data_IF_393407346819
#
_entry.id   IF_393407346819
#
_cell.length_a   1.000
_cell.length_b   1.000
_cell.length_c   1.000
_cell.angle_alpha   90.00
_cell.angle_beta   90.00
_cell.angle_gamma   90.00
#
_symmetry.space_group_name_H-M   'P 1'
#
loop_
_entity.id
_entity.type
_entity.pdbx_description
1 polymer ?
#
# COMPACT_ATOMS: atom_id res chain seq x y z
N UNK A 1 -35.54 4.30 2.62
CA UNK A 1 -35.55 4.04 3.99
C UNK A 1 -34.34 4.90 4.17
N UNK A 2 -34.43 5.24 5.27
CA UNK A 2 -32.70 6.12 5.62
C UNK A 2 -31.55 5.25 6.32
N UNK A 3 -30.74 4.74 6.01
CA UNK A 3 -29.70 3.87 6.20
C UNK A 3 -29.48 5.08 8.17
N UNK A 4 -29.46 3.66 9.17
CA UNK A 4 -28.86 4.93 10.24
C UNK A 4 -27.44 4.14 10.53
N UNK A 5 -26.57 5.78 10.85
CA UNK A 5 -25.06 5.12 11.28
C UNK A 5 -24.64 4.37 12.37
N UNK A 6 -24.08 3.19 12.58
CA UNK A 6 -23.94 2.53 13.43
C UNK A 6 -22.96 3.03 14.56
N UNK A 7 -23.90 2.72 15.71
CA UNK A 7 -23.54 3.53 17.00
C UNK A 7 -21.77 3.24 16.92
N UNK A 8 -21.21 4.23 18.28
CA UNK A 8 -19.71 4.35 17.82
C UNK A 8 -19.43 3.28 18.63
N UNK A 9 -18.64 2.18 18.64
CA UNK A 9 -18.09 1.12 19.17
C UNK A 9 -17.77 1.76 20.76
N UNK A 10 -18.37 0.81 21.91
CA UNK A 10 -18.16 0.53 23.32
C UNK A 10 -17.08 0.94 23.78
N UNK A 11 -16.30 2.13 24.53
CA UNK A 11 -14.87 1.91 24.45
C UNK A 11 -14.45 1.77 25.97
N UNK A 12 -15.62 0.50 26.45
CA UNK A 12 -15.44 -0.02 27.53
C UNK A 12 -14.02 -0.99 27.69
N UNK A 13 -12.83 -1.20 27.92
CA UNK A 13 -11.29 -1.40 28.49
C UNK A 13 -12.39 -2.98 28.30
N UNK A 14 -12.14 -4.17 27.62
CA UNK A 14 -12.61 -5.49 27.66
C UNK A 14 -12.61 -6.33 26.46
N UNK A 15 -12.79 -6.08 25.30
CA UNK A 15 -13.09 -6.81 24.58
C UNK A 15 -12.56 -5.49 22.98
N UNK A 16 -11.38 -6.11 22.51
CA UNK A 16 -10.85 -5.41 21.53
C UNK A 16 -10.86 -6.26 20.42
N UNK A 17 -12.27 -6.58 19.52
CA UNK A 17 -12.21 -6.90 18.25
C UNK A 17 -12.31 -6.02 17.02
N UNK A 18 -11.13 -5.70 16.03
CA UNK A 18 -11.29 -4.92 15.00
C UNK A 18 -12.63 -5.27 14.45
N UNK A 19 -12.77 -6.64 14.68
CA UNK A 19 -13.43 -7.12 13.51
C UNK A 19 -15.19 -7.20 14.23
N UNK A 20 -15.38 -6.45 13.90
CA UNK A 20 -16.55 -6.20 14.47
C UNK A 20 -17.53 -6.44 13.11
N UNK A 21 -18.28 -7.23 12.90
CA UNK A 21 -18.89 -7.60 11.91
C UNK A 21 -20.16 -6.59 11.15
N UNK A 22 -20.60 -5.73 12.48
CA UNK A 22 -21.50 -4.64 11.81
C UNK A 22 -20.91 -3.31 11.35
N UNK A 23 -19.69 -3.14 11.78
CA UNK A 23 -18.56 -1.89 10.85
C UNK A 23 -18.21 -2.85 9.75
N UNK A 24 -17.64 -3.82 9.65
CA UNK A 24 -17.36 -4.65 8.36
C UNK A 24 -18.37 -4.31 7.52
N UNK A 25 -19.73 -4.98 7.85
CA UNK A 25 -20.91 -4.73 6.95
C UNK A 25 -20.91 -2.75 6.11
N UNK A 26 -20.84 -2.11 7.34
CA UNK A 26 -21.19 -0.71 6.85
C UNK A 26 -19.74 -0.56 5.85
N UNK A 27 -18.77 -0.81 6.52
CA UNK A 27 -17.42 -0.16 5.25
C UNK A 27 -17.81 -1.02 4.38
N UNK A 28 -17.71 -2.29 3.91
CA UNK A 28 -18.18 -2.77 2.77
C UNK A 28 -19.93 -2.29 1.84
N UNK A 29 -20.60 -2.15 2.41
CA UNK A 29 -21.47 -1.59 2.00
C UNK A 29 -21.00 0.43 1.61
N UNK A 30 -20.50 0.72 2.31
CA UNK A 30 -20.38 2.19 1.91
C UNK A 30 -18.96 2.81 1.13
N UNK A 31 -17.82 1.84 0.81
CA UNK A 31 -17.35 1.80 -0.45
C UNK A 31 -17.38 2.14 -1.20
N UNK A 32 -17.29 3.40 -1.78
CA UNK A 32 -17.70 3.56 -3.02
C UNK A 32 -16.31 4.14 -3.69
N UNK A 33 -16.01 3.62 -4.71
CA UNK A 33 -14.64 3.49 -5.21
C UNK A 33 -15.30 4.72 -6.30
N UNK A 34 -14.05 5.79 -6.55
CA UNK A 34 -14.28 6.76 -7.36
C UNK A 34 -14.02 6.83 -8.90
N UNK A 35 -15.02 7.02 -9.85
CA UNK A 35 -14.64 6.78 -11.15
C UNK A 35 -13.92 7.56 -11.45
N UNK A 36 -12.91 7.19 -11.66
CA UNK A 36 -11.65 8.24 -11.74
C UNK A 36 -11.24 8.03 -13.73
N UNK A 37 -11.21 9.38 -13.91
CA UNK A 37 -10.54 9.65 -15.73
C UNK A 37 -9.30 9.48 -16.09
N UNK A 38 -9.10 8.27 -17.09
CA UNK A 38 -7.21 8.16 -17.60
C UNK A 38 -7.04 9.51 -17.91
N UNK A 39 -6.10 10.22 -17.65
CA UNK A 39 -4.94 11.36 -18.38
C UNK A 39 -5.10 10.88 -19.17
N UNK A 40 -5.52 12.11 -20.54
CA UNK A 40 -5.67 11.85 -21.82
C UNK A 40 -4.27 11.77 -22.20
N UNK A 41 -3.34 12.86 -21.69
CA UNK A 41 -1.87 13.01 -21.53
C UNK A 41 -0.79 12.98 -20.48
N UNK A 42 -0.49 12.13 -20.05
CA UNK A 42 0.07 11.87 -18.91
C UNK A 42 1.58 13.10 -19.24
N UNK A 43 1.33 14.37 -18.71
CA UNK A 43 2.32 15.24 -18.83
C UNK A 43 3.56 14.30 -18.03
N UNK A 44 4.65 14.84 -18.31
CA UNK A 44 6.03 14.01 -17.79
C UNK A 44 6.20 15.11 -17.14
N UNK A 45 5.46 15.44 -16.19
CA UNK A 45 6.19 15.73 -14.53
C UNK A 45 7.19 14.87 -14.22
N UNK A 46 8.17 15.30 -14.17
CA UNK A 46 9.54 14.43 -13.85
C UNK A 46 9.81 15.32 -12.39
N UNK A 47 9.64 14.61 -11.40
CA UNK A 47 9.32 14.95 -9.64
C UNK A 47 11.54 15.08 -9.55
N UNK A 48 11.80 16.15 -8.95
CA UNK A 48 13.40 16.19 -8.56
C UNK A 48 14.18 14.95 -8.41
N UNK A 49 15.12 15.33 -8.63
CA UNK A 49 16.30 13.46 -8.22
C UNK A 49 17.28 13.91 -6.86
N UNK A 50 17.21 13.14 -5.76
CA UNK A 50 18.23 13.83 -5.24
C UNK A 50 19.16 12.55 -4.86
N UNK A 51 20.75 12.53 -4.91
CA UNK A 51 21.51 12.25 -4.12
C UNK A 51 21.23 11.69 -3.01
N UNK A 52 21.22 10.68 -2.24
CA UNK A 52 21.03 10.21 -0.63
C UNK A 52 22.54 10.42 -0.20
N UNK A 53 23.38 10.41 -1.19
CA UNK A 53 24.83 10.46 -0.12
C UNK A 53 25.30 11.90 -0.06
N UNK A 54 24.97 12.96 -1.04
CA UNK A 54 25.36 14.37 -1.09
C UNK A 54 24.46 14.64 0.00
N UNK A 55 22.92 14.63 0.58
CA UNK A 55 21.98 14.60 1.60
C UNK A 55 22.38 14.22 2.86
N UNK A 56 22.95 13.30 2.79
CA UNK A 56 23.78 12.68 3.99
C UNK A 56 24.91 13.37 4.71
N UNK A 57 25.81 13.46 3.54
CA UNK A 57 27.05 14.43 3.58
C UNK A 57 26.65 15.91 4.40
N UNK A 58 25.19 16.41 4.14
CA UNK A 58 25.04 17.58 4.93
C UNK A 58 24.90 18.65 3.77
N UNK A 59 25.48 18.40 2.22
CA UNK A 59 25.52 19.42 0.92
C UNK A 59 24.85 20.19 1.15
N UNK A 60 24.31 21.84 1.36
CA UNK A 60 24.13 22.36 1.07
C UNK A 60 23.24 22.78 0.12
N UNK A 61 23.39 22.72 -0.97
CA UNK A 61 22.62 22.48 -2.24
C UNK A 61 22.00 21.71 -2.41
N UNK A 62 22.61 20.50 -2.10
CA UNK A 62 21.42 18.84 -1.58
C UNK A 62 20.02 19.03 -0.81
N UNK A 63 20.34 19.86 -0.23
CA UNK A 63 19.55 20.05 1.27
C UNK A 63 18.81 21.80 0.94
N UNK A 64 19.40 22.24 -0.14
CA UNK A 64 18.33 23.38 -0.52
C UNK A 64 17.43 22.32 -1.61
N UNK A 65 17.86 22.06 -2.46
CA UNK A 65 17.16 20.94 -3.76
C UNK A 65 16.01 20.30 -2.84
N UNK A 66 16.27 19.48 -2.02
CA UNK A 66 14.90 18.83 -1.13
C UNK A 66 14.10 19.41 -0.97
N UNK A 67 14.15 21.09 0.13
CA UNK A 67 13.32 21.74 0.99
C UNK A 67 12.40 22.51 -0.26
N UNK A 68 13.12 23.07 -1.73
CA UNK A 68 12.55 23.73 -2.60
C UNK A 68 11.55 22.88 -3.51
N UNK A 69 11.77 21.57 -3.98
CA UNK A 69 10.66 20.36 -4.51
C UNK A 69 10.00 20.21 -3.40
N UNK A 70 9.99 20.36 -1.98
CA UNK A 70 9.02 19.48 -1.20
C UNK A 70 7.56 21.07 -1.23
N UNK A 71 8.36 22.01 -0.78
CA UNK A 71 7.67 23.30 -0.81
C UNK A 71 7.01 23.44 -2.27
N UNK A 72 7.67 23.20 -3.75
CA UNK A 72 6.49 23.61 -4.45
C UNK A 72 6.00 22.48 -5.15
N UNK A 73 6.21 20.99 -4.74
CA UNK A 73 5.52 20.09 -5.38
C UNK A 73 5.11 18.95 -4.59
N UNK A 74 5.68 18.51 -3.15
CA UNK A 74 5.38 17.90 -2.09
C UNK A 74 6.47 16.71 -2.74
N UNK A 75 7.22 16.09 -3.90
CA UNK A 75 7.59 14.86 -4.28
C UNK A 75 9.14 15.54 -4.71
N UNK A 76 10.06 14.21 -4.26
CA UNK A 76 11.24 14.17 -4.24
C UNK A 76 11.36 12.62 -4.66
N UNK A 77 12.20 11.82 -5.49
CA UNK A 77 12.65 11.01 -5.82
C UNK A 77 14.30 11.29 -5.49
N UNK A 78 14.05 10.14 -4.56
CA UNK A 78 15.29 10.25 -3.34
C UNK A 78 16.25 8.71 -4.57
N UNK A 79 17.60 9.14 -4.65
CA UNK A 79 18.90 8.07 -5.13
C UNK A 79 19.82 7.49 -4.55
N UNK A 80 20.57 6.67 -4.68
CA UNK A 80 21.95 6.10 -3.79
C UNK A 80 20.89 6.24 -2.56
N UNK A 81 20.29 5.57 -2.44
CA UNK A 81 19.80 5.55 -0.63
C UNK A 81 20.38 4.49 -0.01
N UNK A 82 21.16 3.52 -0.32
CA UNK A 82 21.66 2.36 0.23
C UNK A 82 20.80 1.39 0.75
N UNK A 83 19.76 1.55 0.57
CA UNK A 83 18.56 0.35 0.72
C UNK A 83 18.89 -0.62 -0.54
N UNK A 84 19.55 -1.62 -0.27
CA UNK A 84 20.67 -2.64 -1.19
C UNK A 84 19.66 -3.34 -2.10
N UNK A 85 21.02 -3.84 -3.22
CA UNK A 85 20.54 -4.77 -4.17
C UNK A 85 19.99 -4.51 -5.05
N UNK A 86 19.43 -4.64 -6.36
CA UNK A 86 18.62 -5.10 -7.47
C UNK A 86 18.17 -6.09 -6.98
N UNK A 87 18.67 -6.95 -5.80
CA UNK A 87 18.12 -8.39 -5.99
C UNK A 87 17.09 -8.63 -4.75
N UNK A 88 17.38 -7.72 -3.38
CA UNK A 88 16.50 -7.94 -2.43
C UNK A 88 15.75 -6.87 -2.72
N UNK A 89 15.71 -5.68 -4.21
CA UNK A 89 13.95 -5.18 -4.21
C UNK A 89 13.37 -6.10 -4.90
N UNK A 90 14.16 -6.97 -5.95
CA UNK A 90 12.89 -8.18 -7.07
C UNK A 90 12.79 -8.88 -5.75
N UNK A 91 13.55 -9.47 -4.83
CA UNK A 91 13.18 -10.63 -3.88
C UNK A 91 11.75 -9.98 -3.06
N UNK A 92 12.04 -8.67 -2.70
CA UNK A 92 10.46 -8.19 -2.03
C UNK A 92 9.78 -7.88 -2.75
N UNK A 93 9.70 -7.60 -3.85
CA UNK A 93 8.75 -7.08 -5.00
C UNK A 93 8.15 -8.58 -5.63
N UNK A 94 9.02 -10.05 -5.85
CA UNK A 94 8.54 -11.11 -6.24
C UNK A 94 7.89 -11.78 -5.54
N UNK A 95 8.17 -11.85 -3.39
CA UNK A 95 7.25 -12.28 -2.77
C UNK A 95 6.15 -11.40 -2.39
N UNK A 96 6.20 -10.22 -2.58
CA UNK A 96 4.94 -9.11 -2.42
C UNK A 96 3.84 -9.93 -3.64
N UNK A 97 4.12 -10.13 -5.13
CA UNK A 97 3.24 -10.69 -6.08
C UNK A 97 3.22 -12.03 -6.00
N UNK A 98 3.82 -12.93 -4.72
CA UNK A 98 3.11 -14.10 -4.60
C UNK A 98 2.45 -14.48 -4.04
N UNK A 99 2.46 -13.37 -2.53
CA UNK A 99 1.80 -13.04 -1.41
C UNK A 99 0.62 -12.70 -1.59
N UNK A 100 0.17 -11.64 -2.63
CA UNK A 100 -0.77 -10.37 -3.35
C UNK A 100 -1.71 -11.66 -4.08
N UNK A 101 -0.53 -12.13 -5.02
CA UNK A 101 -1.46 -13.28 -6.20
C UNK A 101 -1.91 -14.52 -5.18
N UNK A 102 -1.62 -14.80 -3.97
CA UNK A 102 -2.69 -15.82 -3.62
C UNK A 102 -3.87 -15.25 -3.02
N UNK A 103 -3.91 -14.29 -3.36
CA UNK A 103 -5.41 -13.65 -3.33
C UNK A 103 -6.03 -13.76 -4.48
N UNK A 104 -5.39 -13.80 -5.56
CA UNK A 104 -6.26 -13.73 -7.14
C UNK A 104 -7.26 -13.42 -7.39
N UNK A 105 -7.91 -14.82 -6.94
CA UNK A 105 -9.85 -14.17 -6.69
C UNK A 105 -10.34 -13.43 -6.15
N UNK A 106 -9.39 -12.13 -5.64
CA UNK A 106 -9.97 -11.16 -5.04
C UNK A 106 -10.49 -9.91 -6.58
N UNK A 107 -9.72 -10.29 -7.58
CA UNK A 107 -9.64 -10.23 -8.56
C UNK A 107 -10.79 -10.75 -9.72
N UNK A 108 -12.07 -10.73 -8.79
CA UNK A 108 -13.51 -11.21 -10.04
C UNK A 108 -13.68 -10.41 -11.06
N UNK A 109 -13.52 -11.07 -12.08
CA UNK A 109 -14.34 -10.37 -13.30
C UNK A 109 -15.77 -10.39 -12.99
N UNK A 110 -16.58 -9.64 -13.16
CA UNK A 110 -18.02 -9.05 -13.54
C UNK A 110 -18.19 -8.26 -14.53
N UNK A 111 -18.94 -9.09 -15.73
CA UNK A 111 -18.81 -8.59 -17.43
C UNK A 111 -17.29 -7.29 -17.24
N UNK A 112 -17.19 -6.56 -18.24
CA UNK A 112 -16.12 -6.04 -18.68
C UNK A 112 -15.34 -5.24 -17.41
N UNK A 113 -15.24 -5.12 -16.41
CA UNK A 113 -14.75 -4.32 -15.32
C UNK A 113 -14.39 -5.39 -14.10
N UNK A 114 -12.92 -5.29 -13.72
CA UNK A 114 -12.16 -5.81 -12.58
C UNK A 114 -12.55 -5.20 -11.14
N UNK A 115 -13.01 -6.00 -10.20
CA UNK A 115 -13.44 -5.61 -9.09
C UNK A 115 -12.65 -6.18 -7.91
N UNK A 116 -11.37 -4.90 -7.61
CA UNK A 116 -10.57 -5.04 -6.37
C UNK A 116 -11.16 -5.93 -5.32
N UNK A 117 -11.32 -6.60 -4.53
CA UNK A 117 -11.81 -7.04 -3.16
C UNK A 117 -10.84 -6.75 -2.33
N UNK A 118 -10.80 -6.15 -1.44
CA UNK A 118 -10.10 -5.85 -0.22
C UNK A 118 -10.55 -7.17 0.47
N UNK A 119 -9.58 -7.86 0.57
CA UNK A 119 -9.32 -8.96 1.72
C UNK A 119 -8.63 -8.83 2.72
N UNK A 120 -9.31 -8.37 4.06
CA UNK A 120 -8.45 -7.41 5.39
C UNK A 120 -8.15 -8.75 5.89
N UNK A 121 -7.02 -8.94 6.36
CA UNK A 121 -6.49 -10.38 7.10
C UNK A 121 -7.40 -11.37 6.48
N UNK A 122 -6.74 -11.78 5.15
CA UNK A 122 -6.90 -13.35 4.73
C UNK A 122 -6.08 -14.00 5.53
N UNK A 123 -7.01 -14.79 6.44
CA UNK A 123 -6.18 -15.71 7.22
C UNK A 123 -5.37 -16.59 6.25
N UNK A 124 -5.88 -16.98 4.99
CA UNK A 124 -5.17 -18.22 4.08
C UNK A 124 -3.55 -17.63 3.60
N UNK A 125 -3.97 -16.37 3.70
CA UNK A 125 -2.15 -15.10 3.19
C UNK A 125 -1.67 -15.31 4.54
N UNK A 126 -2.01 -15.85 5.64
CA UNK A 126 -0.85 -16.07 7.20
C UNK A 126 -0.78 -17.46 7.10
N UNK A 127 -1.93 -18.27 6.41
CA UNK A 127 -1.67 -19.87 6.58
C UNK A 127 -0.73 -20.29 5.06
N UNK A 128 -0.68 -19.91 4.16
CA UNK A 128 -0.45 -20.39 2.77
C UNK A 128 0.69 -19.08 2.19
N UNK A 129 1.29 -18.49 2.81
CA UNK A 129 2.50 -17.15 2.21
C UNK A 129 3.91 -18.20 2.70
N UNK A 130 3.74 -18.88 4.25
CA UNK A 130 4.73 -20.06 4.37
C UNK A 130 4.91 -21.05 3.79
N UNK A 131 3.99 -21.43 3.00
CA UNK A 131 4.35 -22.27 2.03
C UNK A 131 4.52 -21.84 0.57
N UNK A 132 4.58 -20.52 0.03
CA UNK A 132 3.96 -20.17 -1.54
C UNK A 132 5.90 -19.31 -1.23
N UNK A 133 6.20 -18.80 -0.27
CA UNK A 133 7.71 -17.81 -0.08
C UNK A 133 8.65 -18.97 0.93
N UNK A 134 8.31 -19.45 1.34
CA UNK A 134 9.09 -20.34 2.39
C UNK A 134 9.06 -20.02 3.63
N UNK A 135 9.19 -20.35 4.72
CA UNK A 135 8.82 -20.18 6.43
C UNK A 135 10.06 -18.65 6.63
N UNK A 136 11.14 -19.17 6.69
CA UNK A 136 12.45 -18.20 6.72
C UNK A 136 12.29 -16.77 6.23
N UNK A 137 11.39 -16.78 4.98
CA UNK A 137 11.26 -15.77 4.38
C UNK A 137 10.18 -15.08 4.72
N UNK A 138 9.46 -15.51 4.90
CA UNK A 138 7.72 -15.29 5.65
C UNK A 138 8.55 -14.78 7.01
N UNK A 139 9.18 -14.99 7.46
CA UNK A 139 9.54 -14.28 9.29
C UNK A 139 10.59 -13.29 8.76
N UNK A 140 10.82 -13.01 7.72
CA UNK A 140 11.99 -11.52 7.70
C UNK A 140 11.27 -10.34 7.37
N UNK A 141 9.93 -10.70 6.43
CA UNK A 141 9.14 -9.86 6.16
C UNK A 141 7.71 -9.34 7.27
N UNK A 142 7.50 -10.05 8.11
CA UNK A 142 6.88 -9.71 9.21
C UNK A 142 7.35 -9.87 10.84
#
# INVERSE_FOLDING_TARGET
>A
MKKSIPSPIPTARGSRSAADPILSGHIDASVQIPKLKLPQQAQRFRPEEIDFRRLASGESGSVRQLLGSIVEFGLVIIRHHGISTAEELRFALGNGERVFGLTADCCSSYGDHERIVWRGSDRRIVEEAPAAIGGRKFRMLW
#
